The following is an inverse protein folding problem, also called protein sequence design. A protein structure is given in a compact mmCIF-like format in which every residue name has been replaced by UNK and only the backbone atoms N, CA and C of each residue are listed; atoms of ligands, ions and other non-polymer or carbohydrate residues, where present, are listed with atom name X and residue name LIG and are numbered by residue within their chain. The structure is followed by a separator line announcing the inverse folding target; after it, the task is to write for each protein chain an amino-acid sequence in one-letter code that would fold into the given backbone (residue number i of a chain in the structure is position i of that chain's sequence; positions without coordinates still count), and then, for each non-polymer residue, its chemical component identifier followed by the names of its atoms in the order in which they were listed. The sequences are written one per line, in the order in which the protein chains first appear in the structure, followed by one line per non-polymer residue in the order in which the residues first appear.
data_IF_900332035889
#
_entry.id   IF_900332035889
#
_cell.length_a   1.000
_cell.length_b   1.000
_cell.length_c   1.000
_cell.angle_alpha   90.00
_cell.angle_beta   90.00
_cell.angle_gamma   90.00
#
_symmetry.space_group_name_H-M   'P 1'
#
loop_
_entity.id
_entity.type
_entity.pdbx_description
1 polymer ?
#
# COMPACT_ATOMS: atom_id res chain seq x y z
N UNK A 1 -2.52 13.37 12.99
CA UNK A 1 -3.51 12.36 12.49
C UNK A 1 -3.93 13.54 11.43
N UNK A 2 -3.76 13.08 9.39
CA UNK A 2 -4.61 13.98 9.16
C UNK A 2 -6.37 13.18 9.06
N UNK A 3 -7.32 13.90 9.33
CA UNK A 3 -8.61 13.27 9.20
C UNK A 3 -9.29 13.59 7.79
N UNK A 4 -9.93 12.56 7.24
CA UNK A 4 -10.98 13.03 5.58
C UNK A 4 -12.61 13.72 6.61
N UNK A 5 -12.74 15.16 6.81
CA UNK A 5 -13.97 15.15 7.07
C UNK A 5 -14.26 15.23 8.57
N UNK A 6 -13.19 14.87 9.49
CA UNK A 6 -13.00 15.13 11.08
C UNK A 6 -13.19 13.62 11.37
N UNK A 7 -12.98 12.56 10.50
CA UNK A 7 -12.69 11.06 10.74
C UNK A 7 -11.67 10.34 10.33
N UNK A 8 -11.88 9.47 11.43
CA UNK A 8 -10.47 8.22 11.07
C UNK A 8 -11.20 7.08 10.08
N UNK A 9 -10.65 6.79 9.22
CA UNK A 9 -10.58 5.97 8.39
C UNK A 9 -10.06 4.35 8.57
N UNK A 10 -10.72 3.21 8.82
CA UNK A 10 -10.16 2.46 9.42
C UNK A 10 -11.20 1.07 9.62
N UNK A 11 -10.50 -0.45 9.38
CA UNK A 11 -11.65 -1.30 9.85
C UNK A 11 -12.28 -1.08 10.96
N UNK A 12 -13.46 -0.88 11.30
CA UNK A 12 -14.32 -0.28 12.93
C UNK A 12 -14.00 1.45 13.12
N UNK A 13 -13.62 2.11 12.26
CA UNK A 13 -13.63 3.50 12.32
C UNK A 13 -15.32 4.03 11.60
N UNK A 14 -15.68 5.45 11.93
CA UNK A 14 -16.77 6.04 11.92
C UNK A 14 -16.77 5.46 10.89
N UNK A 15 -16.08 5.88 9.72
CA UNK A 15 -15.88 5.72 8.51
C UNK A 15 -15.39 4.62 7.58
N UNK A 16 -16.38 3.64 7.01
CA UNK A 16 -15.75 2.37 6.36
C UNK A 16 -15.22 2.72 5.20
N UNK A 17 -13.88 1.94 4.97
CA UNK A 17 -12.89 2.07 4.24
C UNK A 17 -14.02 2.52 2.44
N UNK A 18 -13.26 3.23 1.72
CA UNK A 18 -14.27 3.25 0.28
C UNK A 18 -13.86 2.26 0.04
N UNK A 19 -14.82 1.46 -0.94
CA UNK A 19 -15.14 0.22 -2.23
C UNK A 19 -13.65 0.43 -2.97
N UNK A 20 -13.32 -0.23 -3.34
CA UNK A 20 -12.01 -0.01 -4.59
C UNK A 20 -11.21 0.86 -4.80
N UNK A 21 -10.96 1.48 -3.25
CA UNK A 21 -9.62 2.49 -3.45
C UNK A 21 -8.27 1.32 -2.85
N UNK A 22 -7.56 1.10 -3.83
CA UNK A 22 -6.37 -0.03 -3.79
C UNK A 22 -5.43 1.68 -3.83
N UNK A 23 -5.37 2.18 -3.87
CA UNK A 23 -4.36 3.95 -4.10
C UNK A 23 -4.60 4.10 -2.71
N UNK A 24 -5.12 3.47 -1.80
CA UNK A 24 -4.88 3.80 -0.29
C UNK A 24 -4.72 3.61 0.38
N UNK A 25 -4.65 1.73 0.01
CA UNK A 25 -4.30 0.93 0.79
C UNK A 25 -2.63 0.42 0.93
N UNK A 26 -2.05 0.61 1.31
CA UNK A 26 -0.57 0.48 1.70
C UNK A 26 0.00 -1.04 1.02
N UNK A 27 -0.74 -1.85 1.27
CA UNK A 27 -0.67 -3.24 0.87
C UNK A 27 -0.68 -3.31 -0.71
N UNK A 28 -1.67 -2.67 -1.43
CA UNK A 28 -1.47 -2.81 -2.64
C UNK A 28 -0.79 -1.93 -3.29
N UNK A 29 -0.71 -0.50 -3.06
CA UNK A 29 0.14 0.59 -3.70
C UNK A 29 1.75 -0.03 -3.57
N UNK A 30 1.98 -0.83 -2.40
CA UNK A 30 2.99 -0.67 -2.29
C UNK A 30 3.87 -1.83 -2.05
N UNK A 31 3.19 -2.78 -1.23
CA UNK A 31 3.84 -4.31 -0.60
C UNK A 31 3.81 -4.63 -1.45
N UNK A 32 2.73 -5.24 -2.19
CA UNK A 32 2.44 -6.27 -2.94
C UNK A 32 3.60 -6.20 -4.45
N UNK A 33 3.46 -4.95 -4.89
CA UNK A 33 4.34 -4.48 -5.89
C UNK A 33 6.19 -5.15 -5.42
N UNK A 34 6.72 -4.42 -3.86
CA UNK A 34 7.95 -4.41 -3.41
C UNK A 34 7.95 -5.85 -3.23
N UNK A 35 7.27 -7.08 -2.89
CA UNK A 35 7.22 -8.28 -2.52
C UNK A 35 7.33 -9.07 -4.03
N UNK A 36 6.47 -8.65 -4.87
CA UNK A 36 6.63 -9.24 -6.50
C UNK A 36 7.93 -9.34 -7.02
N UNK A 37 8.40 -8.05 -7.32
CA UNK A 37 9.87 -7.90 -7.51
C UNK A 37 10.56 -8.27 -7.19
N UNK A 38 10.78 -8.89 -5.99
CA UNK A 38 11.84 -9.88 -5.54
C UNK A 38 11.70 -11.25 -5.46
N UNK A 39 10.28 -11.72 -5.19
CA UNK A 39 9.59 -13.10 -5.29
C UNK A 39 10.04 -13.20 -6.60
N UNK A 40 9.75 -12.78 -7.45
CA UNK A 40 9.92 -13.26 -9.30
C UNK A 40 10.59 -12.73 -9.90
N UNK A 41 11.81 -11.97 -9.36
CA UNK A 41 13.08 -11.39 -10.00
C UNK A 41 13.69 -12.81 -10.97
N UNK A 42 13.41 -13.84 -10.36
CA UNK A 42 13.32 -15.04 -11.19
C UNK A 42 12.80 -15.88 -11.22
N UNK A 43 12.42 -17.29 -11.66
CA UNK A 43 11.49 -18.12 -11.46
C UNK A 43 11.50 -18.97 -10.27
N UNK A 44 11.13 -18.87 -9.36
CA UNK A 44 10.90 -19.76 -7.84
C UNK A 44 11.19 -21.16 -8.23
N UNK A 45 12.20 -22.06 -8.70
CA UNK A 45 12.50 -23.76 -9.45
C UNK A 45 11.49 -24.57 -8.32
N UNK A 46 11.16 -23.98 -6.66
CA UNK A 46 10.59 -25.08 -6.14
C UNK A 46 9.40 -24.20 -5.13
N UNK A 47 8.50 -25.16 -4.50
CA UNK A 47 7.90 -24.35 -3.58
C UNK A 47 8.69 -23.90 -1.94
N UNK A 48 9.44 -24.58 -1.72
CA UNK A 48 10.25 -24.24 -0.63
C UNK A 48 11.34 -23.11 -0.90
N UNK A 49 11.93 -22.67 -1.60
CA UNK A 49 12.38 -21.69 -2.79
C UNK A 49 11.30 -20.35 -2.19
N UNK A 50 10.13 -20.67 -3.50
CA UNK A 50 9.48 -19.57 -3.14
C UNK A 50 9.02 -18.83 -1.64
N UNK A 51 8.87 -20.11 -0.75
CA UNK A 51 8.29 -19.52 0.79
C UNK A 51 9.50 -18.35 1.30
N UNK A 52 10.90 -19.24 0.67
CA UNK A 52 12.04 -18.78 1.36
C UNK A 52 11.89 -17.34 0.93
N UNK A 53 11.53 -16.94 -0.34
CA UNK A 53 11.35 -15.98 -1.18
C UNK A 53 10.45 -14.86 -0.63
N UNK A 54 9.50 -15.19 -0.33
CA UNK A 54 8.77 -14.52 0.42
C UNK A 54 8.94 -13.90 1.85
N UNK A 55 9.33 -14.79 2.76
CA UNK A 55 10.08 -14.58 3.65
C UNK A 55 11.29 -13.45 4.27
N UNK A 56 11.75 -13.82 2.60
CA UNK A 56 13.52 -12.59 2.22
C UNK A 56 12.80 -11.59 2.26
N UNK A 57 11.66 -11.07 1.49
CA UNK A 57 11.11 -10.21 0.50
C UNK A 57 10.55 -9.26 1.75
N UNK A 58 9.64 -10.28 2.51
CA UNK A 58 8.97 -9.28 3.68
C UNK A 58 9.95 -9.05 4.48
N UNK A 59 11.21 -9.62 4.85
CA UNK A 59 12.51 -8.82 5.72
C UNK A 59 13.30 -7.71 5.15
N UNK A 60 13.09 -7.65 3.50
CA UNK A 60 13.63 -6.46 3.28
C UNK A 60 13.02 -4.89 3.24
N UNK A 61 11.99 -5.64 3.87
CA UNK A 61 11.42 -3.97 4.28
C UNK A 61 11.98 -3.36 5.24
N UNK A 62 12.11 -2.12 4.55
CA UNK A 62 12.47 -1.13 6.13
C UNK A 62 11.74 -0.28 6.84
N UNK A 63 12.87 -0.05 8.11
CA UNK A 63 11.94 1.27 8.41
C UNK A 63 11.84 2.67 7.76
N UNK A 64 12.73 2.58 6.33
CA UNK A 64 12.60 3.92 5.97
C UNK A 64 11.58 3.64 4.96
N UNK A 65 11.30 2.43 4.37
CA UNK A 65 10.16 2.28 3.44
C UNK A 65 9.08 2.77 3.79
N UNK A 66 9.04 2.25 5.59
CA UNK A 66 7.38 2.59 5.85
C UNK A 66 7.10 3.55 6.50
N UNK A 67 8.27 4.59 6.87
CA UNK A 67 8.06 5.85 6.89
C UNK A 67 7.78 6.73 5.21
N UNK A 68 8.06 6.08 4.69
CA UNK A 68 7.87 6.82 3.39
C UNK A 68 6.64 6.54 2.68
N UNK A 69 5.96 4.95 3.54
CA UNK A 69 4.75 4.55 2.55
C UNK A 69 3.34 5.57 4.04
N UNK A 70 4.18 6.02 4.83
CA UNK A 70 3.37 6.69 5.68
C UNK A 70 2.94 8.34 5.57
N UNK A 71 4.18 8.53 4.64
CA UNK A 71 3.80 9.87 4.18
C UNK A 71 2.85 9.72 2.86
N UNK A 72 3.28 8.73 1.79
CA UNK A 72 2.67 8.54 0.89
C UNK A 72 1.23 8.13 0.78
N UNK A 73 0.75 7.71 1.98
CA UNK A 73 -0.48 7.52 2.37
C UNK A 73 -1.44 8.94 2.57
N UNK A 74 -0.53 9.82 3.39
CA UNK A 74 -1.10 10.95 3.53
C UNK A 74 -0.79 11.94 2.46
N UNK A 75 -0.14 11.77 1.01
CA UNK A 75 -0.26 12.35 -0.43
C UNK A 75 -1.31 11.75 -1.13
N UNK A 76 -1.43 10.29 -1.18
CA UNK A 76 -2.78 9.83 -1.58
C UNK A 76 -4.37 10.49 -1.15
N UNK A 77 -4.61 10.24 0.22
CA UNK A 77 -5.48 11.04 0.73
C UNK A 77 -5.89 12.47 0.36
N UNK A 78 -4.94 13.03 0.26
CA UNK A 78 -5.16 14.28 -0.18
C UNK A 78 -5.24 14.36 -1.98
N UNK A 79 -4.62 13.86 -2.83
CA UNK A 79 -5.05 13.63 -4.75
C UNK A 79 -6.58 13.13 -4.42
N UNK A 80 -6.99 12.18 -3.80
CA UNK A 80 -8.41 11.41 -2.87
C UNK A 80 -9.39 12.44 -3.03
N UNK A 81 -9.14 13.43 -1.74
CA UNK A 81 -9.77 14.64 -2.03
C UNK A 81 -9.87 15.66 -2.94
N UNK A 82 -9.01 16.05 -3.87
CA UNK A 82 -8.96 16.98 -4.52
C UNK A 82 -9.35 16.63 -6.26
N UNK A 83 -9.52 15.32 -6.16
CA UNK A 83 -10.08 14.20 -6.96
C UNK A 83 -11.74 14.06 -6.58
N UNK A 84 -12.45 14.66 -5.56
CA UNK A 84 -13.58 14.16 -5.00
C UNK A 84 -13.40 12.70 -5.25
N UNK A 85 -13.15 12.14 -4.49
CA UNK A 85 -13.39 10.32 -4.46
C UNK A 85 -13.35 10.07 -5.95
N UNK A 86 -12.73 10.66 -7.14
CA UNK A 86 -12.53 10.12 -8.58
C UNK A 86 -10.70 8.84 -8.14
N UNK A 87 -10.87 8.64 -9.66
CA UNK A 87 -9.53 7.97 -9.47
C UNK A 87 -8.29 8.93 -9.67
N UNK A 88 -7.22 9.08 -9.31
CA UNK A 88 -6.06 9.65 -9.01
C UNK A 88 -4.87 9.66 -9.96
N UNK A 89 -4.61 8.43 -9.73
CA UNK A 89 -3.16 7.80 -10.73
C UNK A 89 -3.07 8.37 -12.13
N UNK A 90 -3.93 9.40 -12.40
CA UNK A 90 -3.38 9.91 -13.61
C UNK A 90 -2.61 10.85 -13.83
N UNK A 91 -2.47 11.38 -12.24
CA UNK A 91 -1.55 13.09 -12.01
C UNK A 91 -0.45 12.63 -11.09
N UNK A 92 0.18 11.42 -11.56
CA UNK A 92 1.44 10.60 -10.96
C UNK A 92 2.93 10.89 -12.00
#
# INVERSE_FOLDING_TARGET
MKTFQNQVIGYDGFVEWPPRSPDLTPLDFFLWGHMKGQVYATPPPTLKDLRQRITDACASVTRDMWHNVQREIQSRVQMCIAANGEHFEQYK
#
